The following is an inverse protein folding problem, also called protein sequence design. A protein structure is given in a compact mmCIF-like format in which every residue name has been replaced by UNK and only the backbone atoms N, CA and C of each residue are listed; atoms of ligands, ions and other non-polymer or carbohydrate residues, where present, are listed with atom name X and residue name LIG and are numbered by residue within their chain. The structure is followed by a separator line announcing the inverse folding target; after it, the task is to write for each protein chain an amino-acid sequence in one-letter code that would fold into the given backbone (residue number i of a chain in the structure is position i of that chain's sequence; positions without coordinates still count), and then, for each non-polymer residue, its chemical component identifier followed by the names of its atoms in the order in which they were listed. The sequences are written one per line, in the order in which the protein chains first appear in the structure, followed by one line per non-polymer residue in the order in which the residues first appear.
data_IF_513663284581
#
_entry.id   IF_513663284581
#
_cell.length_a   1.000
_cell.length_b   1.000
_cell.length_c   1.000
_cell.angle_alpha   90.00
_cell.angle_beta   90.00
_cell.angle_gamma   90.00
#
_symmetry.space_group_name_H-M   'P 1'
#
loop_
_entity.id
_entity.type
_entity.pdbx_description
1 polymer ?
#
# COMPACT_ATOMS: atom_id res chain seq x y z
N UNK A 1 44.24 -23.49 0.07
CA UNK A 1 44.26 -22.41 -0.89
C UNK A 1 42.55 -22.10 -0.50
N UNK A 2 42.22 -21.11 0.12
CA UNK A 2 40.54 -21.48 0.50
C UNK A 2 39.76 -20.11 -0.64
N UNK A 3 38.93 -19.94 -1.60
CA UNK A 3 38.37 -19.35 -1.83
C UNK A 3 37.62 -18.32 -1.31
N UNK A 4 37.65 -17.12 -0.98
CA UNK A 4 35.98 -16.97 -0.40
C UNK A 4 35.21 -16.33 -1.63
N UNK A 5 33.89 -17.00 -1.25
CA UNK A 5 33.01 -16.66 -2.80
C UNK A 5 32.13 -14.88 -2.02
N UNK A 6 32.79 -14.45 -3.34
CA UNK A 6 31.84 -12.86 -3.34
C UNK A 6 30.67 -12.74 -2.96
N UNK A 7 30.48 -12.08 -1.73
CA UNK A 7 28.90 -11.81 -1.34
C UNK A 7 28.52 -10.70 -2.72
N UNK A 8 27.46 -10.38 -3.96
CA UNK A 8 27.18 -10.00 -4.41
C UNK A 8 26.55 -8.55 -3.91
N UNK A 9 27.21 -7.84 -2.96
CA UNK A 9 26.96 -6.47 -2.79
C UNK A 9 26.27 -5.35 -3.50
N UNK A 10 24.94 -5.21 -3.61
CA UNK A 10 24.66 -3.92 -4.48
C UNK A 10 25.58 -2.97 -4.20
N UNK A 11 26.42 -2.66 -5.18
CA UNK A 11 27.16 -1.16 -5.51
C UNK A 11 26.06 -0.70 -5.80
N UNK A 12 25.91 0.86 -5.03
CA UNK A 12 24.69 1.92 -5.16
C UNK A 12 25.64 2.62 -6.33
N UNK A 13 24.74 2.63 -7.60
CA UNK A 13 24.97 3.42 -8.44
C UNK A 13 24.77 4.76 -8.65
N UNK A 14 24.74 6.10 -8.78
CA UNK A 14 24.73 7.30 -8.39
C UNK A 14 23.90 7.85 -9.07
N UNK A 15 22.42 7.38 -9.49
CA UNK A 15 21.21 8.10 -9.95
C UNK A 15 20.19 7.23 -9.50
N UNK A 16 20.35 6.26 -8.37
CA UNK A 16 19.21 5.55 -7.77
C UNK A 16 18.53 6.82 -6.67
N UNK A 17 16.85 7.20 -6.74
CA UNK A 17 16.16 7.92 -6.52
C UNK A 17 16.63 7.95 -4.95
N UNK A 18 16.79 8.45 -3.71
CA UNK A 18 16.29 8.38 -2.10
C UNK A 18 15.58 7.39 -2.27
N UNK A 19 15.85 5.74 -1.57
CA UNK A 19 14.57 4.69 -1.76
C UNK A 19 13.52 5.49 -1.33
N UNK A 20 13.82 6.15 0.47
CA UNK A 20 12.71 6.51 0.67
C UNK A 20 11.44 7.64 0.39
N UNK A 21 12.41 8.51 -0.41
CA UNK A 21 11.69 9.51 -1.19
C UNK A 21 10.85 9.11 -1.82
N UNK A 22 11.65 7.89 -2.94
CA UNK A 22 10.59 7.09 -3.81
C UNK A 22 9.89 6.01 -3.49
N UNK A 23 9.91 5.45 -2.72
CA UNK A 23 8.55 4.69 -1.36
C UNK A 23 7.40 5.74 -1.01
N UNK A 24 7.80 7.09 -0.76
CA UNK A 24 6.80 7.88 0.04
C UNK A 24 6.31 8.81 -1.68
N UNK A 25 6.98 9.03 -2.55
CA UNK A 25 6.04 9.48 -4.39
C UNK A 25 5.09 8.17 -4.22
N UNK A 26 5.22 7.25 -4.62
CA UNK A 26 4.66 5.89 -4.61
C UNK A 26 3.70 6.21 -3.45
N UNK A 27 3.86 6.40 -2.48
CA UNK A 27 2.70 6.18 -1.42
C UNK A 27 1.62 7.17 -1.79
N UNK A 28 2.60 8.31 -1.82
CA UNK A 28 1.02 9.90 -2.43
C UNK A 28 0.33 9.38 -3.58
N UNK A 29 1.12 9.18 -4.80
CA UNK A 29 0.31 8.42 -5.81
C UNK A 29 -0.40 7.35 -5.83
N UNK A 30 -0.07 6.72 -4.60
CA UNK A 30 -1.74 5.59 -4.19
C UNK A 30 -2.80 6.42 -3.84
N UNK A 31 -2.28 6.98 -2.75
CA UNK A 31 -3.43 7.81 -1.65
C UNK A 31 -4.03 9.40 -2.83
N UNK A 32 -3.52 9.80 -3.46
CA UNK A 32 -3.69 10.38 -4.45
C UNK A 32 -5.41 9.94 -5.23
N UNK A 33 -4.78 8.78 -5.92
CA UNK A 33 -5.65 7.81 -6.74
C UNK A 33 -7.33 7.61 -6.08
N UNK A 34 -6.92 7.30 -4.41
CA UNK A 34 -7.88 6.97 -3.59
C UNK A 34 -8.31 8.09 -3.18
N UNK A 35 -8.16 9.16 -3.47
CA UNK A 35 -8.45 10.36 -2.96
C UNK A 35 -10.04 10.82 -4.06
N UNK A 36 -9.29 10.33 -5.62
CA UNK A 36 -10.12 10.67 -6.60
C UNK A 36 -10.88 9.39 -7.02
N UNK A 37 -11.27 8.42 -6.16
CA UNK A 37 -12.39 7.41 -6.22
C UNK A 37 -11.49 6.34 -7.15
N UNK A 38 -10.24 6.17 -8.03
CA UNK A 38 -9.15 6.08 -8.82
C UNK A 38 -9.26 4.33 -8.12
N UNK A 39 -10.22 3.65 -7.78
CA UNK A 39 -10.03 2.31 -6.82
C UNK A 39 -9.29 1.37 -7.90
N UNK A 40 -9.26 0.99 -8.89
CA UNK A 40 -9.00 0.17 -9.69
C UNK A 40 -7.18 0.26 -9.98
N UNK A 41 -6.95 1.47 -9.87
CA UNK A 41 -5.49 2.06 -9.67
C UNK A 41 -4.85 1.64 -8.52
N UNK A 42 -5.58 2.33 -7.92
CA UNK A 42 -5.15 1.67 -5.65
C UNK A 42 -4.99 0.18 -6.13
N UNK A 43 -5.65 -0.52 -6.73
CA UNK A 43 -5.86 -1.50 -6.67
C UNK A 43 -4.07 -2.29 -7.22
N UNK A 44 -4.12 -1.53 -8.33
CA UNK A 44 -2.69 -2.11 -8.98
C UNK A 44 -1.43 -1.52 -8.26
N UNK A 45 -1.86 -0.39 -7.57
CA UNK A 45 -0.16 0.13 -6.49
C UNK A 45 -0.12 -1.16 -4.91
N UNK A 46 -1.42 -2.07 -4.61
CA UNK A 46 -1.45 -2.52 -4.11
C UNK A 46 -0.17 -3.74 -4.18
N UNK A 47 0.62 -4.02 -2.97
CA UNK A 47 1.66 -5.42 -3.26
C UNK A 47 1.11 -6.84 -3.68
N UNK A 48 1.96 -7.98 -3.30
CA UNK A 48 1.51 -9.07 -4.52
C UNK A 48 0.50 -9.70 -3.34
N UNK A 49 0.39 -9.38 -1.96
CA UNK A 49 -0.35 -10.44 -0.91
C UNK A 49 -1.77 -9.54 -1.19
N UNK A 50 -2.21 -8.06 -1.71
CA UNK A 50 -3.18 -8.14 -1.55
C UNK A 50 -3.70 -8.57 -2.81
N UNK A 51 -3.00 -8.31 -3.60
CA UNK A 51 -3.51 -8.50 -5.31
C UNK A 51 -3.94 -10.30 -5.71
N UNK A 52 -3.42 -10.90 -5.06
CA UNK A 52 -3.28 -12.44 -4.92
C UNK A 52 -4.94 -12.52 -3.95
N UNK A 53 -5.50 -11.79 -2.89
CA UNK A 53 -5.94 -12.30 -1.71
C UNK A 53 -7.74 -11.70 -1.91
N UNK A 54 -7.39 -10.45 -3.00
CA UNK A 54 -9.05 -9.96 -3.58
C UNK A 54 -8.56 -9.52 -4.99
N UNK A 55 -9.75 -9.83 -5.83
CA UNK A 55 -9.75 -9.57 -7.31
C UNK A 55 -10.01 -7.82 -7.70
N UNK A 56 -9.03 -7.02 -8.51
CA UNK A 56 -9.72 -5.52 -9.04
C UNK A 56 -11.04 -5.42 -8.16
N UNK A 57 -11.88 -6.24 -9.49
CA UNK A 57 -13.50 -6.45 -9.31
C UNK A 57 -13.93 -6.13 -7.63
N UNK A 58 -13.85 -6.86 -6.84
CA UNK A 58 -14.18 -7.08 -5.76
C UNK A 58 -13.59 -5.55 -5.18
N UNK A 59 -12.15 -5.36 -4.90
CA UNK A 59 -11.35 -4.23 -4.37
C UNK A 59 -12.09 -2.94 -4.96
N UNK A 60 -12.51 -2.98 -5.90
CA UNK A 60 -13.31 -1.64 -6.30
C UNK A 60 -14.29 -1.51 -5.83
N UNK A 61 -15.20 -2.99 -5.68
CA UNK A 61 -16.82 -3.11 -5.27
C UNK A 61 -16.81 -2.38 -3.97
N UNK A 62 -15.97 -3.19 -3.20
CA UNK A 62 -15.56 -2.53 -1.58
C UNK A 62 -15.41 -1.21 -1.26
N UNK A 63 -14.70 -0.74 -2.13
CA UNK A 63 -14.13 0.70 -2.05
C UNK A 63 -15.55 1.73 -2.01
N UNK A 64 -15.91 1.19 -3.21
CA UNK A 64 -17.14 2.27 -3.73
C UNK A 64 -18.30 2.28 -3.12
N UNK A 65 -18.59 0.96 -2.15
CA UNK A 65 -19.46 0.81 -1.60
C UNK A 65 -19.48 1.81 -0.40
N UNK A 66 -18.39 1.34 0.52
CA UNK A 66 -17.80 1.47 1.69
C UNK A 66 -17.23 2.88 1.69
N UNK A 67 -16.41 3.19 0.75
CA UNK A 67 -15.56 4.83 0.86
C UNK A 67 -16.01 5.33 0.31
N UNK A 68 -16.38 6.92 0.26
CA UNK A 68 -16.05 7.97 -0.53
C UNK A 68 -14.86 8.33 -0.98
N UNK A 69 -14.81 8.88 -2.20
CA UNK A 69 -13.97 9.26 -3.26
C UNK A 69 -13.83 10.92 -1.68
N UNK A 70 -12.67 11.13 -1.90
CA UNK A 70 -12.28 12.31 -0.56
C UNK A 70 -11.16 13.06 -0.37
N UNK A 71 -11.33 13.95 0.17
CA UNK A 71 -9.59 14.86 0.58
C UNK A 71 -8.50 14.47 0.03
N UNK A 72 -7.57 14.97 -0.81
CA UNK A 72 -6.08 14.81 -0.60
C UNK A 72 -5.66 14.43 0.65
N UNK A 73 -4.86 13.36 0.80
CA UNK A 73 -3.89 13.19 1.64
C UNK A 73 -2.10 13.51 1.77
N UNK A 74 -2.33 13.34 2.72
CA UNK A 74 -0.56 13.97 2.42
C UNK A 74 -0.01 13.15 2.85
N UNK A 75 1.16 12.56 2.10
CA UNK A 75 2.42 11.39 2.62
C UNK A 75 3.70 12.23 2.81
N UNK A 76 4.14 11.48 4.44
CA UNK A 76 5.83 11.73 4.49
C UNK A 76 6.76 10.45 4.78
N UNK A 77 7.48 10.57 4.39
CA UNK A 77 8.35 9.34 4.88
C UNK A 77 9.05 9.43 5.93
N UNK A 78 9.01 8.48 6.92
CA UNK A 78 9.47 7.82 8.06
C UNK A 78 10.86 7.44 8.07
N UNK A 79 10.77 6.38 7.55
CA UNK A 79 12.56 5.73 7.22
C UNK A 79 12.51 4.58 6.64
N UNK A 80 13.19 3.74 5.61
CA UNK A 80 13.58 2.52 5.18
C UNK A 80 13.72 1.16 6.66
N UNK A 81 13.30 -0.06 6.16
CA UNK A 81 13.46 -1.03 6.85
C UNK A 81 14.19 -1.63 5.84
N UNK A 82 14.27 -2.98 6.74
CA UNK A 82 15.56 -4.06 5.75
C UNK A 82 14.63 -4.26 5.20
N UNK A 83 14.99 -5.20 3.74
CA UNK A 83 14.06 -6.04 3.11
C UNK A 83 13.37 -5.27 1.73
N UNK A 84 13.64 -3.73 1.70
CA UNK A 84 13.40 -3.55 0.68
C UNK A 84 12.03 -3.02 0.75
N UNK A 85 11.63 -2.55 2.54
CA UNK A 85 10.77 -1.99 3.12
C UNK A 85 11.01 -0.68 3.21
N UNK A 86 9.96 0.41 3.02
CA UNK A 86 9.81 1.90 4.00
C UNK A 86 8.42 1.77 4.81
N UNK A 87 8.61 2.59 5.78
CA UNK A 87 7.54 3.35 6.71
C UNK A 87 7.31 4.30 6.15
N UNK A 88 5.70 5.04 5.95
CA UNK A 88 5.36 6.17 5.41
C UNK A 88 4.35 6.72 6.05
N UNK A 89 4.13 8.14 6.41
CA UNK A 89 2.65 8.45 7.41
C UNK A 89 1.79 9.09 6.79
N UNK A 90 0.70 8.32 6.31
CA UNK A 90 -0.19 9.54 6.00
C UNK A 90 -1.44 9.95 7.02
N UNK A 91 -1.38 11.35 6.24
CA UNK A 91 -2.15 12.33 6.96
C UNK A 91 -3.78 12.25 6.78
N UNK A 92 -4.44 11.81 7.70
CA UNK A 92 -5.64 12.11 7.79
C UNK A 92 -6.58 12.78 9.06
N UNK A 93 -7.41 13.79 8.01
CA UNK A 93 -7.60 15.12 9.58
C UNK A 93 -6.88 15.24 10.67
N UNK A 94 -5.53 15.13 10.27
CA UNK A 94 -4.62 15.96 11.24
C UNK A 94 -3.83 14.70 11.97
N UNK A 95 -4.57 13.73 11.98
CA UNK A 95 -3.47 12.42 12.63
C UNK A 95 -2.90 11.87 11.84
N UNK A 96 -1.78 11.37 11.84
CA UNK A 96 -0.96 10.71 10.99
C UNK A 96 -0.68 8.81 11.33
N UNK A 97 -1.18 8.53 10.21
CA UNK A 97 -0.96 6.80 10.13
C UNK A 97 -0.27 6.33 9.19
N UNK A 98 0.57 5.19 9.84
CA UNK A 98 1.70 4.76 8.97
C UNK A 98 1.22 3.60 8.19
N UNK A 99 1.76 3.65 7.06
CA UNK A 99 1.66 2.40 5.88
C UNK A 99 3.01 1.80 5.54
N UNK A 100 3.00 0.63 5.41
CA UNK A 100 4.48 -0.08 4.61
C UNK A 100 4.08 -0.30 3.46
N UNK A 101 5.47 0.68 3.02
CA UNK A 101 5.96 0.03 1.14
C UNK A 101 6.56 -0.94 1.13
N UNK A 102 6.62 -1.64 0.26
CA UNK A 102 7.61 -2.97 -0.28
C UNK A 102 7.50 -2.46 -1.50
N UNK A 103 9.10 -2.63 -1.74
CA UNK A 103 9.92 -2.83 -3.07
C UNK A 103 10.02 -4.27 -4.21
N UNK A 104 8.95 -3.99 -4.87
CA UNK A 104 8.75 -5.51 -5.64
C UNK A 104 8.58 -5.27 -6.86
N UNK A 105 9.58 -5.94 -7.90
CA UNK A 105 9.34 -5.94 -9.31
C UNK A 105 9.83 -4.36 -9.64
N UNK A 106 10.71 -3.92 -8.88
CA UNK A 106 11.33 -2.77 -9.65
C UNK A 106 10.25 -1.34 -9.14
N UNK A 107 9.26 -2.12 -8.54
CA UNK A 107 8.33 -0.22 -8.31
C UNK A 107 7.83 -0.59 -6.64
N UNK A 108 7.62 0.94 -6.01
CA UNK A 108 7.17 0.57 -4.72
C UNK A 108 5.67 0.27 -4.44
N UNK A 109 4.98 -0.59 -3.61
CA UNK A 109 4.19 -1.15 -3.42
C UNK A 109 3.33 -0.75 -2.11
N UNK A 110 2.19 -0.40 -1.97
CA UNK A 110 1.40 -0.73 -0.61
C UNK A 110 1.21 -1.77 -0.06
N UNK A 111 1.41 -2.21 1.30
CA UNK A 111 1.00 -3.36 1.90
C UNK A 111 -0.36 -2.94 2.11
N UNK A 112 -1.70 -4.11 2.16
CA UNK A 112 -1.94 -3.55 3.53
C UNK A 112 -2.48 -3.55 4.88
N UNK A 113 -3.10 -2.76 5.20
CA UNK A 113 -3.50 -2.58 7.29
C UNK A 113 -3.49 -4.25 7.47
N UNK A 114 -3.23 -4.42 8.54
CA UNK A 114 -3.36 -5.78 9.50
C UNK A 114 -4.66 -6.27 9.29
N UNK A 115 -5.49 -5.05 9.61
CA UNK A 115 -7.22 -5.15 9.87
C UNK A 115 -7.46 -5.32 8.23
N UNK A 116 -7.37 -5.25 7.06
CA UNK A 116 -8.02 -5.41 5.78
C UNK A 116 -7.19 -6.69 5.25
N UNK A 117 -6.12 -6.72 5.73
CA UNK A 117 -4.62 -8.19 5.22
C UNK A 117 -5.89 -9.48 5.98
N UNK A 118 -6.83 -8.84 7.27
CA UNK A 118 -7.04 -10.51 7.64
C UNK A 118 -8.57 -10.98 7.02
N UNK A 119 -9.07 -9.81 6.18
CA UNK A 119 -10.32 -10.23 5.31
C UNK A 119 -9.85 -10.72 3.71
N UNK A 120 -8.56 -10.98 3.19
CA UNK A 120 -8.28 -10.95 2.25
C UNK A 120 -8.47 -12.44 1.63
N UNK A 121 -9.04 -13.16 0.78
CA UNK A 121 -9.71 -14.50 0.61
C UNK A 121 -11.30 -14.67 0.81
N UNK A 122 -11.72 -13.87 1.83
CA UNK A 122 -12.87 -13.77 2.20
C UNK A 122 -13.91 -12.99 0.60
N UNK A 123 -14.99 -13.71 0.63
CA UNK A 123 -16.18 -13.36 -0.82
C UNK A 123 -16.22 -11.44 -0.11
N UNK A 124 -16.23 -10.65 -0.99
CA UNK A 124 -16.72 -9.01 -1.05
C UNK A 124 -17.94 -8.47 -0.22
N UNK A 125 -19.08 -9.28 -0.23
CA UNK A 125 -20.06 -9.28 0.45
C UNK A 125 -20.00 -9.93 2.22
N UNK A 126 -19.12 -10.50 2.08
CA UNK A 126 -19.06 -10.33 3.57
C UNK A 126 -18.25 -9.10 4.32
N UNK A 127 -17.11 -9.36 3.96
CA UNK A 127 -16.35 -7.80 3.83
C UNK A 127 -17.44 -6.58 4.27
N UNK A 128 -17.62 -6.46 3.27
CA UNK A 128 -18.72 -5.31 3.09
C UNK A 128 -19.96 -5.41 4.28
N UNK A 129 -20.51 -6.67 4.54
CA UNK A 129 -21.70 -6.54 5.61
C UNK A 129 -20.62 -6.49 7.22
N UNK A 130 -19.42 -7.24 7.43
CA UNK A 130 -18.88 -7.10 8.34
C UNK A 130 -18.48 -4.83 8.84
N UNK A 131 -17.96 -4.70 7.61
CA UNK A 131 -17.63 -3.05 7.83
C UNK A 131 -19.24 -2.26 8.59
N UNK A 132 -20.41 -2.77 7.57
CA UNK A 132 -21.44 -2.20 7.80
C UNK A 132 -21.82 -2.13 9.12
N UNK A 133 -21.85 -3.75 9.57
CA UNK A 133 -21.73 -3.99 11.27
C UNK A 133 -21.48 -3.54 12.52
N UNK A 134 -19.86 -2.67 12.16
CA UNK A 134 -18.90 -2.08 12.37
C UNK A 134 -19.42 -0.82 12.62
N UNK A 135 -20.38 -0.42 11.69
CA UNK A 135 -20.13 1.21 11.20
C UNK A 135 -19.41 1.81 10.44
N UNK A 136 -18.37 1.82 10.09
CA UNK A 136 -17.11 1.68 9.35
C UNK A 136 -17.77 1.87 7.81
N UNK A 137 -19.06 1.50 7.64
CA UNK A 137 -19.30 1.24 5.90
C UNK A 137 -20.96 1.98 6.69
N UNK A 138 -21.57 2.44 4.91
CA UNK A 138 -22.80 2.91 5.29
C UNK A 138 -22.97 3.17 3.66
N UNK A 139 -24.33 2.39 2.93
CA UNK A 139 -24.65 2.54 1.70
C UNK A 139 -25.55 3.59 1.51
#
# INVERSE_FOLDING_TARGET
MVRPAAADGYAPGSDVPDPLAAATAAAQATMDRFAAGDYAGVWEHMDRAVRAGITQEDFVTFYDTCKKAGQRLSVAGLRLQPENEAIVLVKVNGIERSRIMVYQDGVWKMQATDDFAAHLGEPVERIIAEEEAAGLCTR
#
